data_IF_431804299851
#
_entry.id   IF_431804299851
#
_cell.length_a   1.000
_cell.length_b   1.000
_cell.length_c   1.000
_cell.angle_alpha   90.00
_cell.angle_beta   90.00
_cell.angle_gamma   90.00
#
_symmetry.space_group_name_H-M   'P 1'
#
loop_
_entity.id
_entity.type
_entity.pdbx_description
1 polymer ?
#
# COMPACT_ATOMS: atom_id res chain seq x y z
N UNK A 1 -32.64 -73.76 20.22
CA UNK A 1 -31.63 -73.07 19.87
C UNK A 1 -31.46 -71.58 20.72
N UNK A 2 -30.56 -70.88 20.82
CA UNK A 2 -30.84 -69.73 21.24
C UNK A 2 -31.00 -69.46 22.97
N UNK A 3 -29.92 -69.04 23.72
CA UNK A 3 -29.72 -69.21 25.18
C UNK A 3 -28.94 -68.55 25.34
N UNK A 4 -29.05 -66.97 26.20
CA UNK A 4 -28.24 -65.70 26.73
C UNK A 4 -28.84 -64.76 27.87
N UNK A 5 -28.23 -64.33 28.47
CA UNK A 5 -28.72 -64.05 29.65
C UNK A 5 -28.20 -63.08 30.79
N UNK A 6 -28.38 -62.13 30.80
CA UNK A 6 -27.87 -61.10 31.95
C UNK A 6 -26.81 -60.36 31.93
N UNK A 7 -26.02 -59.69 33.09
CA UNK A 7 -26.43 -58.70 34.06
C UNK A 7 -25.88 -58.05 34.37
N UNK A 8 -25.30 -56.84 34.77
CA UNK A 8 -24.99 -55.58 35.66
C UNK A 8 -23.25 -55.56 36.23
N UNK A 9 -23.08 -55.06 37.21
CA UNK A 9 -22.07 -54.21 37.13
C UNK A 9 -20.75 -53.98 37.76
N UNK A 10 -19.67 -52.67 37.96
CA UNK A 10 -18.82 -52.24 38.56
C UNK A 10 -18.40 -52.82 39.82
N UNK A 11 -17.31 -52.72 39.92
CA UNK A 11 -16.61 -51.75 41.45
C UNK A 11 -15.40 -51.20 41.06
N UNK A 12 -14.86 -50.54 42.26
CA UNK A 12 -14.05 -49.42 42.14
C UNK A 12 -12.48 -49.97 42.79
N UNK A 13 -11.28 -48.85 43.09
CA UNK A 13 -9.90 -48.60 43.61
C UNK A 13 -9.92 -48.85 45.24
N UNK A 14 -9.06 -50.00 45.60
CA UNK A 14 -7.76 -48.99 47.05
C UNK A 14 -6.79 -49.50 46.43
N UNK A 15 -5.83 -48.77 47.09
CA UNK A 15 -5.05 -48.24 48.09
C UNK A 15 -3.76 -48.02 48.64
N UNK A 16 -3.33 -46.81 49.28
CA UNK A 16 -3.10 -46.17 50.66
C UNK A 16 -1.84 -46.67 51.17
N UNK A 17 -0.52 -46.04 51.06
CA UNK A 17 0.38 -46.40 52.54
C UNK A 17 1.33 -47.38 52.36
N UNK A 18 2.64 -47.32 52.84
CA UNK A 18 3.63 -46.49 53.38
C UNK A 18 5.37 -47.13 53.77
N UNK A 19 5.88 -47.04 54.22
CA UNK A 19 6.87 -45.90 55.35
C UNK A 19 8.27 -46.09 55.36
N UNK A 20 8.82 -44.71 55.20
CA UNK A 20 9.87 -44.22 56.01
C UNK A 20 11.64 -45.74 55.84
N UNK A 21 12.75 -45.13 55.85
CA UNK A 21 13.45 -43.64 56.28
C UNK A 21 14.87 -43.89 56.53
N UNK A 22 15.61 -42.15 56.11
CA UNK A 22 16.73 -42.59 56.80
C UNK A 22 17.71 -42.75 56.92
N UNK A 23 18.96 -42.89 56.49
CA UNK A 23 19.74 -41.26 56.35
C UNK A 23 21.07 -41.57 55.35
N UNK A 24 22.02 -40.65 54.84
CA UNK A 24 22.63 -39.47 55.41
C UNK A 24 23.60 -38.57 54.84
N UNK A 25 23.56 -37.08 55.14
CA UNK A 25 24.64 -35.97 54.79
C UNK A 25 25.40 -36.53 54.02
N UNK A 26 25.57 -35.57 52.85
CA UNK A 26 26.71 -34.13 52.88
C UNK A 26 26.41 -32.73 52.67
N UNK A 27 26.92 -31.82 53.75
CA UNK A 27 26.18 -30.45 53.55
C UNK A 27 27.27 -29.77 53.30
N UNK A 28 26.85 -29.14 51.60
CA UNK A 28 27.86 -27.68 51.29
C UNK A 28 27.05 -26.86 50.70
N UNK A 29 27.19 -25.20 51.38
CA UNK A 29 26.57 -24.08 50.88
C UNK A 29 26.94 -23.60 49.65
N UNK A 30 25.94 -23.42 48.52
CA UNK A 30 26.01 -22.62 47.55
C UNK A 30 26.36 -21.10 47.74
N UNK A 31 26.40 -20.44 47.22
CA UNK A 31 26.67 -18.73 46.84
C UNK A 31 26.06 -18.39 46.43
N UNK A 32 24.99 -17.11 46.57
CA UNK A 32 23.79 -16.47 45.45
C UNK A 32 25.04 -15.79 44.53
N UNK A 33 24.93 -15.98 43.17
CA UNK A 33 25.36 -15.08 41.99
C UNK A 33 24.57 -15.09 40.89
N UNK A 34 23.91 -13.91 40.69
CA UNK A 34 23.34 -13.30 39.25
C UNK A 34 23.95 -14.08 37.98
N UNK A 35 22.94 -14.77 37.59
CA UNK A 35 22.52 -14.87 36.43
C UNK A 35 21.55 -15.61 36.30
N UNK A 36 20.00 -15.18 35.48
CA UNK A 36 18.77 -16.43 35.36
C UNK A 36 18.88 -16.43 34.25
N UNK A 37 18.25 -17.55 33.60
CA UNK A 37 17.66 -17.72 32.34
C UNK A 37 16.24 -17.22 32.18
N UNK A 38 16.12 -16.61 30.75
CA UNK A 38 14.65 -16.99 30.18
C UNK A 38 15.22 -16.31 28.41
N UNK A 39 15.86 -17.31 27.88
CA UNK A 39 15.86 -17.27 26.57
C UNK A 39 14.88 -17.13 25.79
N UNK A 40 13.73 -16.58 26.01
CA UNK A 40 12.86 -16.68 25.32
C UNK A 40 12.68 -15.66 23.48
N UNK A 41 13.13 -16.78 23.06
CA UNK A 41 13.08 -15.90 21.33
C UNK A 41 11.58 -16.14 20.44
N UNK A 42 11.36 -15.29 20.05
CA UNK A 42 9.85 -15.03 19.97
C UNK A 42 8.85 -14.07 20.32
N UNK A 43 9.10 -12.58 20.45
CA UNK A 43 8.49 -11.61 20.86
C UNK A 43 8.75 -10.49 19.55
N UNK A 44 8.08 -10.29 18.59
CA UNK A 44 8.09 -9.50 17.27
C UNK A 44 6.83 -8.69 17.23
N UNK A 45 6.21 -8.57 18.62
CA UNK A 45 5.14 -7.09 18.31
C UNK A 45 5.66 -6.27 17.71
N UNK A 46 5.41 -5.70 16.14
CA UNK A 46 5.89 -4.46 15.66
C UNK A 46 5.86 -2.94 16.70
N UNK A 47 6.88 -2.34 16.79
CA UNK A 47 6.46 -1.22 17.13
C UNK A 47 6.58 -0.18 16.71
N UNK A 48 6.07 0.73 16.94
CA UNK A 48 4.76 1.94 16.53
C UNK A 48 6.02 2.90 16.45
N UNK A 49 6.33 3.83 15.61
CA UNK A 49 7.13 4.90 15.38
C UNK A 49 7.42 5.75 17.06
N UNK A 50 6.24 5.40 18.09
CA UNK A 50 6.75 5.93 18.93
C UNK A 50 7.85 5.50 20.10
N UNK A 51 8.12 3.79 19.84
CA UNK A 51 9.16 3.04 20.66
C UNK A 51 10.37 2.96 19.90
N UNK A 52 10.49 2.90 18.88
CA UNK A 52 12.14 3.33 18.73
C UNK A 52 12.93 4.54 18.81
N UNK A 53 12.25 5.46 18.89
CA UNK A 53 12.54 6.90 19.42
C UNK A 53 12.96 6.57 21.23
N UNK A 54 12.77 6.00 21.79
CA UNK A 54 12.72 5.91 23.16
C UNK A 54 13.99 4.95 23.47
N UNK A 55 14.01 4.19 22.29
CA UNK A 55 15.75 3.43 22.97
C UNK A 55 16.98 4.46 22.14
N UNK A 56 17.01 5.20 21.51
CA UNK A 56 17.75 6.00 21.74
C UNK A 56 18.30 7.26 23.00
N UNK A 57 17.19 7.52 23.79
CA UNK A 57 17.71 8.62 24.63
C UNK A 57 17.91 8.13 25.98
N UNK A 58 18.12 6.27 26.13
CA UNK A 58 18.86 6.58 27.85
C UNK A 58 20.53 6.50 27.64
N UNK A 59 20.59 6.62 26.57
CA UNK A 59 22.40 7.05 26.90
C UNK A 59 23.44 8.57 27.74
N UNK A 60 22.46 9.59 27.72
CA UNK A 60 22.93 10.85 28.12
C UNK A 60 22.23 11.25 28.98
N UNK A 61 22.84 11.57 30.12
CA UNK A 61 22.35 12.31 31.68
C UNK A 61 23.27 11.91 32.44
N UNK A 62 24.57 12.45 32.61
CA UNK A 62 25.15 12.69 34.40
C UNK A 62 26.40 14.29 34.01
N UNK A 63 26.45 15.09 34.46
CA UNK A 63 27.00 15.68 34.99
C UNK A 63 26.20 16.81 35.61
N UNK A 64 26.78 17.66 36.68
CA UNK A 64 26.36 18.33 37.46
C UNK A 64 26.06 19.96 37.15
N UNK A 65 24.89 20.89 37.64
CA UNK A 65 24.61 22.26 37.07
C UNK A 65 25.18 23.10 38.04
N UNK A 66 25.31 24.34 37.51
CA UNK A 66 25.94 25.43 38.44
C UNK A 66 24.79 26.71 37.64
N UNK A 67 24.48 27.74 38.60
CA UNK A 67 23.14 28.01 38.75
C UNK A 67 22.78 29.49 38.46
N UNK A 68 23.72 29.79 36.94
CA UNK A 68 23.37 30.54 35.92
C UNK A 68 22.62 31.04 34.39
N UNK A 69 21.56 30.35 34.63
CA UNK A 69 20.81 30.44 32.68
C UNK A 69 19.39 29.78 32.99
N UNK A 70 18.88 30.58 34.48
CA UNK A 70 17.09 30.77 34.40
C UNK A 70 16.23 31.18 33.03
N UNK A 71 16.97 32.12 32.60
CA UNK A 71 16.07 33.13 31.40
C UNK A 71 16.80 31.86 29.82
N UNK A 72 17.77 31.47 29.83
CA UNK A 72 17.54 30.85 28.60
C UNK A 72 17.45 29.60 28.63
N UNK A 73 17.21 28.82 30.32
CA UNK A 73 16.27 27.43 29.85
C UNK A 73 15.07 27.61 29.88
N UNK A 74 14.22 28.82 29.88
CA UNK A 74 12.96 29.02 30.06
C UNK A 74 12.42 28.82 28.62
N UNK A 75 12.74 30.00 27.95
CA UNK A 75 12.91 29.84 25.99
C UNK A 75 12.89 28.33 25.74
N UNK A 76 14.26 27.97 26.16
CA UNK A 76 14.11 26.04 25.22
C UNK A 76 13.41 25.44 26.16
N UNK A 77 12.57 25.29 27.53
CA UNK A 77 11.73 24.16 28.28
C UNK A 77 10.51 24.73 27.37
N UNK A 78 9.95 25.82 26.87
CA UNK A 78 8.90 26.33 26.33
C UNK A 78 8.44 25.67 24.70
N UNK A 79 10.04 25.45 24.19
CA UNK A 79 10.43 25.44 22.64
C UNK A 79 10.12 23.55 22.92
N UNK A 80 10.50 22.94 23.48
CA UNK A 80 10.63 21.81 23.86
C UNK A 80 9.16 20.92 24.40
N UNK A 81 8.22 22.03 25.00
CA UNK A 81 6.70 21.77 25.31
C UNK A 81 6.04 21.87 23.78
N UNK A 82 6.63 22.92 23.01
CA UNK A 82 5.65 23.08 21.89
C UNK A 82 6.21 22.34 20.76
N UNK A 83 7.45 21.45 20.41
CA UNK A 83 7.78 20.70 20.00
C UNK A 83 7.05 19.70 20.15
N UNK A 84 6.92 19.11 21.26
CA UNK A 84 6.68 17.65 22.12
C UNK A 84 4.49 17.65 21.27
N UNK A 85 4.64 19.03 21.18
CA UNK A 85 3.23 19.45 21.21
C UNK A 85 2.45 19.09 19.86
N UNK A 86 3.38 19.43 18.71
CA UNK A 86 3.31 19.18 17.39
C UNK A 86 3.38 18.00 17.18
N UNK A 87 4.63 17.26 17.56
CA UNK A 87 4.74 16.07 17.05
C UNK A 87 3.47 14.74 17.77
N UNK A 88 2.98 15.24 18.83
CA UNK A 88 1.58 14.30 19.30
C UNK A 88 0.58 14.69 18.73
N UNK A 89 0.37 15.96 18.04
CA UNK A 89 -0.59 16.37 16.99
C UNK A 89 -0.28 15.49 15.72
N UNK A 90 1.03 15.33 15.23
CA UNK A 90 1.03 14.74 13.68
C UNK A 90 1.10 13.28 14.12
N UNK A 91 1.62 12.81 15.21
CA UNK A 91 1.39 11.13 15.23
C UNK A 91 -0.07 11.20 15.32
N UNK A 92 -1.30 11.85 16.26
CA UNK A 92 -2.50 12.01 16.13
C UNK A 92 -3.16 12.03 14.69
N UNK A 93 -2.97 12.79 14.26
CA UNK A 93 -3.53 13.26 12.66
C UNK A 93 -2.21 13.53 11.66
N UNK A 94 -2.23 12.71 11.25
CA UNK A 94 -0.84 11.87 9.97
C UNK A 94 -1.19 13.19 8.31
N UNK A 95 -2.07 13.32 8.15
CA UNK A 95 -2.29 14.50 7.08
C UNK A 95 -2.08 15.69 7.57
N UNK A 96 -1.58 16.36 8.91
CA UNK A 96 -1.04 17.57 9.49
C UNK A 96 0.29 17.77 8.57
N UNK A 97 1.10 17.12 8.63
CA UNK A 97 2.61 16.98 7.99
C UNK A 97 2.84 17.25 6.55
N UNK A 98 2.22 16.68 5.77
CA UNK A 98 1.92 16.74 4.29
C UNK A 98 0.91 18.58 4.28
N UNK A 99 -0.20 18.49 4.78
CA UNK A 99 -0.84 19.51 4.71
C UNK A 99 -0.16 21.21 5.49
N UNK A 100 0.71 20.78 6.10
CA UNK A 100 2.16 21.63 6.42
C UNK A 100 3.10 21.55 5.41
N UNK A 101 3.29 21.00 5.04
CA UNK A 101 3.84 21.06 3.55
C UNK A 101 3.59 22.03 2.35
N UNK A 102 2.55 21.54 2.27
CA UNK A 102 1.29 22.02 0.71
C UNK A 102 0.84 23.51 1.25
N UNK A 103 1.08 23.60 2.81
CA UNK A 103 0.43 24.92 3.08
C UNK A 103 1.46 26.20 2.60
N UNK A 104 3.02 25.64 2.56
CA UNK A 104 4.31 26.16 2.78
C UNK A 104 4.58 26.49 1.09
N UNK A 105 4.50 25.41 0.50
CA UNK A 105 4.17 25.73 -1.39
C UNK A 105 3.32 26.76 -1.64
N UNK A 106 2.15 26.06 -2.03
CA UNK A 106 1.02 27.05 -1.54
C UNK A 106 1.69 29.18 -1.20
N UNK A 107 1.39 29.18 0.31
CA UNK A 107 1.91 30.42 0.41
C UNK A 107 3.39 30.94 -0.46
N UNK A 108 4.19 30.23 -1.07
CA UNK A 108 5.54 30.52 -1.56
C UNK A 108 5.28 31.18 -2.67
N UNK A 109 4.12 30.25 -3.33
CA UNK A 109 3.53 30.50 -5.16
C UNK A 109 3.11 31.66 -4.65
N UNK A 110 2.13 31.92 -3.76
CA UNK A 110 0.87 33.10 -3.92
C UNK A 110 1.55 34.39 -3.26
N UNK A 111 2.76 34.24 -2.73
CA UNK A 111 3.71 35.65 -2.78
C UNK A 111 4.57 36.00 -3.67
N UNK A 112 4.36 35.65 -4.67
CA UNK A 112 4.70 35.83 -6.38
C UNK A 112 4.08 34.89 -7.16
N UNK A 113 3.12 34.81 -7.88
CA UNK A 113 2.23 33.83 -8.58
C UNK A 113 2.20 34.07 -9.75
N UNK A 114 3.76 33.60 -10.40
CA UNK A 114 4.25 34.14 -11.68
C UNK A 114 5.03 32.98 -12.35
N UNK A 115 4.98 32.39 -13.60
CA UNK A 115 5.92 31.37 -13.98
C UNK A 115 7.37 31.62 -13.25
N UNK A 116 7.74 32.77 -13.54
CA UNK A 116 9.50 32.33 -13.12
C UNK A 116 9.63 32.41 -11.51
N UNK A 117 8.39 32.24 -10.64
CA UNK A 117 8.08 31.22 -9.51
C UNK A 117 8.80 29.45 -9.11
N UNK A 118 10.07 29.41 -9.13
CA UNK A 118 10.14 28.12 -9.26
C UNK A 118 8.96 27.12 -8.71
N UNK A 119 7.92 27.33 -7.79
CA UNK A 119 6.75 26.46 -7.20
C UNK A 119 6.19 26.51 -8.56
N UNK A 120 6.23 27.08 -9.92
CA UNK A 120 5.19 26.77 -10.68
C UNK A 120 5.18 25.48 -11.17
N UNK A 121 6.77 25.37 -11.23
CA UNK A 121 7.16 23.66 -11.73
C UNK A 121 6.23 22.65 -10.95
N UNK A 122 6.59 22.55 -10.12
CA UNK A 122 5.60 21.67 -8.69
C UNK A 122 4.04 21.54 -9.01
N UNK A 123 3.43 22.84 -9.37
CA UNK A 123 1.99 23.09 -8.86
C UNK A 123 1.57 22.81 -10.61
N UNK A 124 2.09 23.05 -11.22
CA UNK A 124 1.49 22.98 -13.25
C UNK A 124 1.96 22.68 -13.76
N UNK A 125 1.74 21.86 -14.86
CA UNK A 125 2.42 21.07 -15.96
C UNK A 125 3.60 22.02 -16.71
N UNK A 126 4.76 21.47 -16.67
CA UNK A 126 6.30 22.20 -17.13
C UNK A 126 6.24 22.09 -18.99
N UNK A 127 7.18 23.14 -19.61
CA UNK A 127 7.28 22.53 -21.01
C UNK A 127 5.62 22.39 -21.73
N UNK A 128 4.97 23.33 -21.48
CA UNK A 128 4.15 24.37 -22.70
C UNK A 128 5.28 24.27 -23.88
N UNK A 129 4.57 23.99 -25.18
CA UNK A 129 4.88 23.96 -26.03
C UNK A 129 3.73 25.18 -26.80
N UNK A 130 4.36 26.24 -27.58
CA UNK A 130 3.74 27.52 -28.53
C UNK A 130 2.92 26.27 -29.58
N UNK A 131 1.50 27.73 -29.73
CA UNK A 131 0.49 26.59 -30.77
C UNK A 131 1.36 26.66 -32.31
N UNK A 132 2.38 26.25 -32.76
CA UNK A 132 2.89 26.37 -34.17
C UNK A 132 1.98 26.38 -35.14
N UNK A 133 0.69 25.18 -34.93
CA UNK A 133 -0.44 25.08 -36.22
C UNK A 133 -1.60 25.69 -35.91
N UNK A 134 -2.40 26.16 -36.63
CA UNK A 134 -3.96 26.70 -36.07
C UNK A 134 -4.75 25.73 -35.92
N UNK A 135 -4.27 24.50 -36.58
CA UNK A 135 -5.16 23.40 -36.37
C UNK A 135 -5.18 22.42 -35.07
N UNK A 136 -4.34 22.91 -34.44
CA UNK A 136 -4.00 22.01 -33.45
C UNK A 136 -4.68 22.16 -32.65
N UNK A 137 -6.01 21.26 -32.05
CA UNK A 137 -7.05 21.51 -31.39
C UNK A 137 -6.44 21.37 -29.66
N UNK A 138 -5.43 20.74 -29.53
CA UNK A 138 -5.31 20.76 -28.07
C UNK A 138 -3.92 21.67 -27.51
N UNK A 139 -3.36 22.27 -26.63
CA UNK A 139 -2.37 22.58 -26.26
C UNK A 139 -1.32 21.33 -25.70
N UNK A 140 -0.45 21.51 -26.92
CA UNK A 140 0.91 20.08 -26.66
C UNK A 140 1.92 20.54 -25.47
N UNK A 141 2.84 19.66 -24.49
CA UNK A 141 3.41 19.32 -23.83
C UNK A 141 4.41 18.52 -23.70
N UNK A 142 6.07 19.12 -24.26
CA UNK A 142 7.24 18.43 -24.38
C UNK A 142 7.63 17.89 -22.58
N UNK A 143 8.57 17.25 -22.41
CA UNK A 143 9.20 16.20 -21.22
C UNK A 143 10.62 17.35 -20.88
N UNK A 144 10.41 17.26 -19.36
CA UNK A 144 12.02 17.25 -18.94
C UNK A 144 11.99 16.96 -16.81
N UNK A 145 13.43 17.81 -17.07
CA UNK A 145 13.43 17.28 -15.45
C UNK A 145 12.27 18.06 -14.69
N UNK A 146 11.92 19.32 -14.55
CA UNK A 146 10.66 19.93 -14.12
C UNK A 146 9.27 18.93 -13.64
N UNK A 147 9.32 18.14 -14.89
CA UNK A 147 8.60 16.44 -14.40
C UNK A 147 8.23 15.97 -13.74
N UNK A 148 9.75 15.53 -12.57
CA UNK A 148 10.09 15.42 -10.74
C UNK A 148 9.89 16.16 -10.24
N UNK A 149 9.73 17.50 -10.88
CA UNK A 149 9.19 18.26 -9.47
C UNK A 149 7.33 18.70 -9.11
N UNK A 150 6.65 18.37 -10.49
CA UNK A 150 5.13 17.92 -10.07
C UNK A 150 4.94 16.88 -9.93
N UNK A 151 5.78 15.53 -10.18
CA UNK A 151 5.73 14.50 -9.44
C UNK A 151 5.94 14.29 -8.22
N UNK A 152 7.20 15.30 -7.63
CA UNK A 152 7.19 15.31 -6.22
C UNK A 152 6.09 15.83 -5.42
N UNK A 153 5.35 17.14 -5.70
CA UNK A 153 4.32 17.64 -5.18
C UNK A 153 3.11 17.12 -4.90
N UNK A 154 2.89 16.44 -6.08
CA UNK A 154 1.50 15.81 -6.19
C UNK A 154 1.75 13.99 -5.52
N UNK A 155 2.82 13.96 -5.38
CA UNK A 155 3.18 12.91 -4.31
C UNK A 155 2.80 13.16 -2.89
N UNK A 156 3.00 14.41 -2.53
CA UNK A 156 2.94 15.08 -0.99
C UNK A 156 1.05 15.26 -1.30
N UNK A 157 0.64 16.02 -2.24
CA UNK A 157 -0.94 16.06 -2.40
C UNK A 157 -1.56 14.91 -1.86
N UNK A 158 -1.19 13.84 -2.70
CA UNK A 158 -1.92 12.43 -2.63
C UNK A 158 -1.53 11.55 -1.12
N UNK A 159 -0.52 12.14 -0.62
CA UNK A 159 -0.43 11.79 0.90
C UNK A 159 -1.43 12.63 1.76
N UNK A 160 -1.58 13.72 1.16
CA UNK A 160 -2.40 14.75 2.40
C UNK A 160 -3.84 13.84 2.30
N UNK A 161 -4.53 13.41 0.88
CA UNK A 161 -5.70 13.53 0.47
C UNK A 161 -6.36 11.74 0.76
N UNK A 162 -4.72 10.90 1.15
CA UNK A 162 -5.00 9.45 1.88
C UNK A 162 -5.22 9.82 3.01
N UNK A 163 -4.61 10.48 3.76
CA UNK A 163 -4.54 10.19 5.55
C UNK A 163 -5.84 11.21 5.75
N UNK A 164 -6.25 12.40 4.78
CA UNK A 164 -7.88 13.47 5.23
C UNK A 164 -9.00 12.47 5.16
N UNK A 165 -9.08 12.03 3.56
CA UNK A 165 -10.14 10.76 3.86
C UNK A 165 -10.15 9.91 4.53
N UNK A 166 -9.03 8.91 4.65
CA UNK A 166 -8.93 7.87 5.84
C UNK A 166 -9.44 8.38 7.02
N UNK A 167 -9.07 9.69 7.28
CA UNK A 167 -9.69 9.63 8.77
C UNK A 167 -10.70 10.54 9.12
N UNK A 168 -11.07 11.45 8.40
CA UNK A 168 -12.35 12.19 8.44
C UNK A 168 -13.18 11.69 7.34
N UNK A 169 -13.09 11.07 6.40
CA UNK A 169 -14.45 10.29 5.58
C UNK A 169 -14.35 9.01 6.06
N UNK A 170 -13.70 7.95 5.70
CA UNK A 170 -13.93 6.33 5.83
C UNK A 170 -13.47 5.84 7.28
N UNK A 171 -12.78 6.95 7.81
CA UNK A 171 -13.05 6.48 9.23
C UNK A 171 -14.49 6.73 10.53
N UNK A 172 -15.37 7.74 10.02
CA UNK A 172 -16.95 7.81 10.48
C UNK A 172 -17.36 6.77 9.94
N UNK A 173 -17.35 6.70 8.43
CA UNK A 173 -18.11 5.39 7.77
C UNK A 173 -18.08 4.01 8.04
N UNK A 174 -16.97 3.65 8.34
CA UNK A 174 -16.14 2.31 8.78
C UNK A 174 -17.11 1.97 10.32
N UNK A 175 -17.07 3.02 11.00
CA UNK A 175 -17.94 2.84 12.09
C UNK A 175 -19.78 2.67 12.05
N UNK A 176 -19.87 3.76 10.91
CA UNK A 176 -21.43 3.50 10.95
C UNK A 176 -21.81 2.67 10.16
N UNK A 177 -20.81 1.93 9.27
CA UNK A 177 -20.78 0.04 8.81
C UNK A 177 -20.88 -0.96 9.84
N UNK A 178 -20.78 -0.80 10.91
CA UNK A 178 -20.83 -1.72 11.93
C UNK A 178 -19.46 -2.30 12.14
N UNK A 179 -18.22 -2.21 11.57
CA UNK A 179 -17.01 -2.45 11.68
C UNK A 179 -16.50 -2.09 13.57
N UNK A 180 -16.49 -3.30 13.90
CA UNK A 180 -15.71 -3.25 15.74
C UNK A 180 -14.47 -3.14 15.45
N UNK A 181 -13.83 -4.27 15.28
CA UNK A 181 -12.09 -4.42 14.88
C UNK A 181 -11.54 -3.12 14.60
N UNK A 182 -10.49 -2.50 15.04
CA UNK A 182 -9.76 -1.71 14.53
C UNK A 182 -8.89 -1.85 13.34
N UNK A 183 -8.60 -3.37 13.50
CA UNK A 183 -7.94 -3.96 12.18
C UNK A 183 -8.77 -4.07 11.19
N UNK A 184 -10.45 -4.23 11.04
CA UNK A 184 -11.49 -4.30 10.01
C UNK A 184 -11.44 -2.87 9.23
N UNK A 185 -11.63 -2.56 10.70
CA UNK A 185 -11.66 -0.65 10.25
C UNK A 185 -11.05 -0.48 9.48
N UNK A 186 -9.41 -0.52 9.47
CA UNK A 186 -8.32 -0.08 9.03
C UNK A 186 -7.89 -0.71 7.38
N UNK A 187 -8.05 -1.85 7.41
CA UNK A 187 -8.15 -2.21 5.99
C UNK A 187 -9.39 -2.07 5.25
N UNK A 188 -10.44 -2.19 6.06
CA UNK A 188 -11.62 -1.01 4.76
C UNK A 188 -11.31 -0.08 4.73
N UNK A 189 -10.80 0.52 5.50
CA UNK A 189 -10.53 2.47 5.10
C UNK A 189 -9.11 2.45 4.05
N UNK A 190 -8.41 1.15 3.90
CA UNK A 190 -7.30 1.25 2.78
C UNK A 190 -8.32 0.50 1.38
N UNK A 191 -8.91 -0.56 1.33
CA UNK A 191 -9.44 -0.83 0.07
C UNK A 191 -10.62 0.58 0.03
N UNK A 192 -11.39 0.98 0.74
CA UNK A 192 -12.30 1.77 0.59
C UNK A 192 -11.41 3.45 -0.25
N UNK A 193 -10.51 4.01 0.26
CA UNK A 193 -9.57 4.48 -0.48
C UNK A 193 -9.32 4.90 -1.73
N UNK A 194 -8.89 2.96 -1.78
CA UNK A 194 -8.18 2.49 -3.28
C UNK A 194 -9.23 2.63 -4.37
N UNK A 195 -10.48 2.01 -3.45
CA UNK A 195 -11.93 1.75 -4.43
C UNK A 195 -12.29 3.53 -5.16
N UNK A 196 -12.47 4.53 -4.18
CA UNK A 196 -12.51 6.13 -4.14
C UNK A 196 -11.64 6.50 -5.31
N UNK A 197 -10.21 5.76 -5.40
CA UNK A 197 -9.49 6.76 -6.22
C UNK A 197 -9.02 6.10 -7.43
N UNK A 198 -9.38 4.99 -7.85
CA UNK A 198 -9.79 4.46 -9.21
C UNK A 198 -11.03 4.26 -9.46
N UNK A 199 -12.07 4.74 -8.85
CA UNK A 199 -13.33 5.49 -9.38
C UNK A 199 -13.58 6.66 -9.67
N UNK A 200 -12.37 7.49 -9.56
CA UNK A 200 -12.34 8.71 -9.73
C UNK A 200 -11.38 8.71 -11.27
N UNK A 201 -10.29 8.02 -11.26
CA UNK A 201 -9.22 8.03 -12.18
C UNK A 201 -9.33 6.95 -13.08
N UNK A 202 -10.14 6.02 -12.99
CA UNK A 202 -10.20 4.69 -14.13
C UNK A 202 -11.36 5.57 -15.39
N UNK A 203 -12.51 6.26 -14.88
CA UNK A 203 -12.96 7.23 -15.69
C UNK A 203 -12.25 8.48 -16.71
N UNK A 204 -11.73 8.86 -15.90
CA UNK A 204 -10.53 10.03 -16.24
C UNK A 204 -9.38 9.46 -17.52
N UNK A 205 -8.84 8.14 -16.94
CA UNK A 205 -7.84 7.53 -17.76
C UNK A 205 -8.50 6.98 -19.09
N UNK A 206 -9.86 6.56 -18.90
CA UNK A 206 -10.60 6.25 -20.07
C UNK A 206 -10.65 7.40 -21.09
N UNK A 207 -11.09 8.76 -20.61
CA UNK A 207 -11.25 9.79 -21.05
C UNK A 207 -10.36 10.43 -21.79
N UNK A 208 -9.13 10.55 -21.31
CA UNK A 208 -7.44 10.57 -22.00
C UNK A 208 -7.21 9.65 -22.71
N UNK A 209 -7.59 8.43 -22.91
CA UNK A 209 -7.42 7.36 -23.79
C UNK A 209 -8.09 7.51 -25.22
N UNK A 210 -9.02 7.86 -24.92
CA UNK A 210 -10.52 8.46 -26.18
C UNK A 210 -9.65 9.65 -26.90
N UNK A 211 -8.87 10.57 -26.85
CA UNK A 211 -7.93 11.35 -27.19
C UNK A 211 -6.46 10.88 -28.00
N UNK A 212 -6.24 9.48 -28.00
CA UNK A 212 -5.48 9.29 -28.27
C UNK A 212 -5.37 7.96 -29.70
N UNK A 213 -4.90 7.79 -30.44
CA UNK A 213 -4.56 6.88 -31.27
C UNK A 213 -4.97 5.20 -30.82
N UNK A 214 -4.97 5.12 -29.34
CA UNK A 214 -4.69 3.83 -28.84
C UNK A 214 -6.30 3.67 -28.40
N UNK A 215 -7.24 4.61 -28.94
CA UNK A 215 -8.38 4.01 -27.87
C UNK A 215 -8.90 3.00 -28.34
N UNK A 216 -9.78 2.18 -27.09
CA UNK A 216 -9.94 1.20 -26.76
C UNK A 216 -8.93 -0.28 -27.05
N UNK A 217 -7.65 0.25 -26.59
CA UNK A 217 -6.80 -0.66 -26.55
C UNK A 217 -6.20 -0.71 -28.18
N UNK A 218 -6.14 -0.12 -28.81
CA UNK A 218 -5.69 -0.54 -29.84
C UNK A 218 -3.76 -0.58 -29.60
N UNK A 219 -3.22 -1.62 -30.56
CA UNK A 219 -2.28 -1.83 -30.66
C UNK A 219 -1.08 -0.84 -31.29
N UNK A 220 -1.67 -1.02 -32.60
CA UNK A 220 -1.37 -0.15 -33.39
C UNK A 220 -0.45 1.18 -33.65
N UNK A 221 -2.37 1.91 -32.73
CA UNK A 221 -1.51 3.18 -31.94
C UNK A 221 -0.52 3.53 -30.75
N UNK A 222 0.13 2.48 -30.26
CA UNK A 222 1.28 2.50 -29.64
C UNK A 222 2.55 2.27 -29.76
N UNK A 223 2.64 2.34 -31.56
CA UNK A 223 3.69 2.44 -32.08
C UNK A 223 4.16 3.41 -33.54
N UNK A 224 2.93 3.30 -33.83
CA UNK A 224 2.39 4.72 -35.06
C UNK A 224 2.60 5.94 -34.17
N UNK A 225 3.23 7.09 -35.18
CA UNK A 225 3.87 8.16 -34.75
C UNK A 225 4.55 7.98 -34.10
N UNK A 226 5.34 6.87 -33.33
CA UNK A 226 6.91 7.00 -32.75
C UNK A 226 7.83 7.85 -33.17
N UNK A 227 8.82 8.87 -32.45
CA UNK A 227 8.32 8.40 -30.94
C UNK A 227 7.43 9.89 -30.23
N UNK A 228 6.68 9.75 -29.91
CA UNK A 228 5.85 10.99 -29.27
C UNK A 228 6.10 11.50 -28.22
N UNK A 229 6.94 12.44 -28.70
CA UNK A 229 7.60 13.13 -28.17
C UNK A 229 7.18 14.32 -27.36
N UNK A 230 5.45 14.54 -27.50
CA UNK A 230 4.82 15.67 -27.07
C UNK A 230 3.28 15.37 -26.58
N UNK A 231 2.15 15.37 -25.39
CA UNK A 231 1.00 14.78 -25.45
C UNK A 231 0.52 16.16 -25.09
N UNK A 232 -0.95 15.96 -25.30
CA UNK A 232 -1.79 16.88 -25.03
C UNK A 232 -1.84 17.40 -23.19
N UNK A 233 -2.37 18.83 -22.47
CA UNK A 233 -2.20 18.52 -21.24
C UNK A 233 -2.95 17.92 -20.62
N UNK A 234 -4.30 17.14 -20.90
CA UNK A 234 -4.65 16.00 -20.20
C UNK A 234 -4.22 14.47 -19.86
N UNK A 235 -3.61 14.34 -21.09
CA UNK A 235 -2.73 13.02 -20.92
C UNK A 235 -1.56 13.53 -20.15
N UNK A 236 -0.77 14.77 -20.20
CA UNK A 236 0.64 14.82 -19.59
C UNK A 236 0.14 14.66 -17.94
N UNK A 237 -1.01 15.60 -17.70
CA UNK A 237 -1.62 15.37 -16.27
C UNK A 237 -1.24 14.36 -15.67
N UNK A 238 -2.63 13.39 -16.03
CA UNK A 238 -3.07 12.34 -16.22
C UNK A 238 -1.87 11.16 -15.90
N UNK A 239 -0.74 11.40 -16.72
CA UNK A 239 0.23 10.11 -16.76
C UNK A 239 1.02 10.63 -15.25
N UNK A 240 1.76 11.53 -15.31
CA UNK A 240 2.61 12.33 -13.85
C UNK A 240 2.04 12.44 -12.66
N UNK A 241 0.50 12.23 -12.59
CA UNK A 241 -0.11 11.97 -11.09
C UNK A 241 -0.26 10.85 -10.95
N UNK A 242 -0.68 9.84 -12.03
CA UNK A 242 -0.31 8.45 -12.00
C UNK A 242 0.74 8.18 -11.20
N UNK A 243 2.19 8.60 -12.34
CA UNK A 243 2.91 8.61 -11.50
C UNK A 243 3.80 9.02 -9.99
N UNK A 244 2.88 9.79 -9.59
CA UNK A 244 2.85 10.61 -8.43
C UNK A 244 2.03 10.02 -7.33
N UNK A 245 0.77 8.72 -7.32
CA UNK A 245 0.46 8.14 -7.09
C UNK A 245 1.22 6.60 -6.60
N UNK A 246 1.59 6.19 -7.67
CA UNK A 246 2.47 5.24 -7.47
C UNK A 246 3.92 5.03 -6.87
N UNK A 247 4.20 6.56 -6.72
CA UNK A 247 5.55 6.91 -5.77
C UNK A 247 5.00 7.10 -4.39
N UNK A 248 3.75 7.59 -4.22
CA UNK A 248 2.85 7.95 -2.87
C UNK A 248 2.81 6.25 -2.32
N UNK A 249 2.55 5.05 -3.18
CA UNK A 249 2.18 3.77 -2.43
C UNK A 249 3.13 3.15 -2.09
N UNK A 250 4.39 3.16 -3.17
CA UNK A 250 5.47 3.09 -2.94
C UNK A 250 6.48 3.20 -1.74
N UNK A 251 6.27 4.90 -1.27
CA UNK A 251 7.13 5.51 -0.09
C UNK A 251 6.10 4.67 0.94
N UNK A 252 4.57 4.87 1.43
CA UNK A 252 3.83 3.69 2.00
C UNK A 252 4.40 2.60 2.14
N UNK A 253 4.58 1.81 1.18
CA UNK A 253 5.19 0.79 1.49
C UNK A 253 6.28 0.45 1.90
N UNK A 254 7.84 1.11 1.52
CA UNK A 254 9.14 1.58 2.23
C UNK A 254 8.79 2.28 3.62
N UNK A 255 8.53 2.60 4.16
CA UNK A 255 7.94 3.16 5.54
C UNK A 255 7.07 1.87 6.18
N UNK A 256 7.09 1.22 5.97
CA UNK A 256 6.18 -0.04 6.47
C UNK A 256 4.68 0.32 7.22
N UNK A 257 4.14 1.34 6.77
CA UNK A 257 3.26 2.08 7.42
C UNK A 257 1.79 1.00 7.03
N UNK A 258 1.84 -0.16 6.19
CA UNK A 258 0.90 -0.85 6.50
C UNK A 258 1.45 -2.57 6.93
N UNK A 259 0.70 -3.06 7.79
CA UNK A 259 1.14 -4.69 8.24
C UNK A 259 1.41 -5.74 6.95
N UNK A 260 2.59 -5.82 7.27
CA UNK A 260 3.19 -6.77 6.00
C UNK A 260 2.43 -8.05 5.81
N UNK A 261 1.61 -7.78 4.87
CA UNK A 261 1.04 -9.20 4.17
C UNK A 261 1.69 -10.41 3.91
N UNK A 262 1.04 -11.67 3.44
CA UNK A 262 1.71 -12.83 3.25
C UNK A 262 1.91 -12.84 1.55
N UNK A 263 1.85 -11.74 0.75
CA UNK A 263 2.63 -11.63 -0.48
C UNK A 263 2.88 -10.49 -0.24
N UNK A 264 4.03 -9.84 0.94
CA UNK A 264 4.62 -8.74 0.80
C UNK A 264 5.59 -8.65 -0.38
N UNK A 265 6.32 -9.70 -0.24
CA UNK A 265 7.69 -9.74 -1.45
C UNK A 265 7.45 -9.72 -2.96
N UNK A 266 6.39 -10.33 -3.61
CA UNK A 266 5.82 -10.34 -4.43
C UNK A 266 5.18 -8.92 -4.66
N UNK A 267 4.40 -8.05 -3.66
CA UNK A 267 4.30 -6.83 -3.60
C UNK A 267 4.64 -5.57 -3.98
N UNK A 268 6.05 -5.95 -3.27
CA UNK A 268 7.15 -5.09 -3.28
C UNK A 268 7.86 -5.25 -4.70
N UNK A 269 7.96 -6.66 -5.07
CA UNK A 269 8.20 -6.82 -6.71
C UNK A 269 7.66 -6.29 -7.88
N UNK A 270 6.38 -6.13 -7.87
CA UNK A 270 5.41 -5.07 -8.36
C UNK A 270 5.45 -4.02 -8.30
N UNK A 271 5.57 -3.13 -7.29
CA UNK A 271 6.00 -1.85 -6.93
C UNK A 271 7.82 -1.40 -7.46
N UNK A 272 8.86 -2.19 -7.68
CA UNK A 272 9.70 -2.36 -8.57
C UNK A 272 9.65 -2.46 -10.41
N UNK A 273 9.06 -3.01 -10.46
CA UNK A 273 8.80 -3.54 -11.71
C UNK A 273 7.68 -2.18 -12.33
N UNK A 274 6.57 -2.02 -11.57
CA UNK A 274 5.72 -1.10 -12.15
C UNK A 274 6.55 0.43 -12.04
N UNK A 275 7.32 0.76 -11.02
CA UNK A 275 8.22 2.13 -11.14
C UNK A 275 8.80 2.10 -12.51
N UNK A 276 9.64 0.87 -12.75
CA UNK A 276 10.21 0.68 -13.60
C UNK A 276 9.93 1.25 -15.03
N UNK A 277 8.42 0.29 -15.03
CA UNK A 277 7.83 0.46 -16.11
C UNK A 277 7.23 2.23 -16.83
N UNK A 278 6.53 2.61 -15.79
CA UNK A 278 6.37 3.92 -15.53
C UNK A 278 7.34 5.25 -15.83
N UNK A 279 9.01 4.65 -15.10
CA UNK A 279 9.85 5.72 -15.50
C UNK A 279 10.56 5.64 -17.01
N UNK A 280 10.74 4.39 -17.31
CA UNK A 280 11.18 4.10 -18.66
C UNK A 280 10.55 4.41 -19.70
N UNK A 281 9.41 4.37 -19.77
CA UNK A 281 8.57 4.50 -20.75
C UNK A 281 7.89 6.34 -21.20
N UNK A 282 7.81 6.77 -19.82
CA UNK A 282 8.10 8.35 -20.29
C UNK A 282 10.08 8.16 -20.44
N UNK A 283 10.76 7.95 -20.12
CA UNK A 283 11.93 8.69 -20.24
C UNK A 283 12.42 7.69 -22.08
N UNK A 284 11.81 6.93 -22.89
CA UNK A 284 11.78 6.36 -23.65
C UNK A 284 10.46 6.86 -25.14
N UNK A 285 9.76 7.44 -24.75
CA UNK A 285 7.98 7.79 -25.48
C UNK A 285 7.36 6.12 -25.98
N UNK A 286 7.62 5.74 -24.79
CA UNK A 286 6.63 4.19 -24.92
C UNK A 286 5.10 4.71 -24.08
N UNK A 287 4.89 6.09 -23.78
CA UNK A 287 4.03 6.46 -22.99
C UNK A 287 2.17 5.92 -23.43
N UNK A 288 2.30 6.04 -24.56
CA UNK A 288 0.80 5.49 -24.54
C UNK A 288 0.77 3.94 -24.47
N UNK A 289 1.73 3.03 -24.59
CA UNK A 289 1.87 2.00 -24.13
C UNK A 289 1.52 1.73 -22.63
N UNK A 290 2.34 2.31 -21.79
CA UNK A 290 2.05 3.19 -19.92
C UNK A 290 0.75 3.33 -19.73
N UNK A 291 0.03 4.24 -20.93
CA UNK A 291 -1.40 4.46 -20.54
C UNK A 291 -2.10 3.45 -20.42
N UNK A 292 -2.57 2.57 -21.60
CA UNK A 292 -2.49 1.12 -21.71
C UNK A 292 -2.39 0.15 -20.54
N UNK A 293 -1.67 -0.10 -20.00
CA UNK A 293 -0.95 -0.85 -18.66
C UNK A 293 -1.74 -0.24 -17.23
N UNK A 294 -1.70 1.28 -17.45
CA UNK A 294 -2.60 2.04 -16.32
C UNK A 294 -4.07 1.63 -16.07
N UNK A 295 -4.78 1.75 -17.25
CA UNK A 295 -6.01 2.16 -17.33
C UNK A 295 -6.05 0.58 -17.23
N UNK A 296 -6.15 -0.75 -17.64
CA UNK A 296 -5.78 -1.87 -17.48
C UNK A 296 -5.85 -2.10 -15.74
N UNK A 297 -4.83 -1.82 -15.09
CA UNK A 297 -4.26 -1.98 -13.97
C UNK A 297 -5.69 -1.28 -12.93
N UNK A 298 -5.51 0.04 -13.04
CA UNK A 298 -6.85 1.59 -12.19
C UNK A 298 -8.22 0.57 -11.92
N UNK A 299 -8.76 0.25 -13.12
CA UNK A 299 -10.02 -0.18 -13.18
C UNK A 299 -10.01 -1.74 -12.55
N UNK A 300 -9.40 -2.97 -13.03
CA UNK A 300 -9.21 -4.04 -12.15
C UNK A 300 -8.95 -3.76 -10.59
N UNK A 301 -8.31 -2.56 -10.27
CA UNK A 301 -8.11 -2.74 -8.98
C UNK A 301 -9.13 -1.91 -8.22
N UNK A 302 -9.67 -1.07 -8.55
CA UNK A 302 -11.27 -0.76 -8.54
C UNK A 302 -12.34 -1.42 -7.59
N UNK A 303 -12.31 -2.74 -8.71
CA UNK A 303 -13.25 -4.11 -8.63
C UNK A 303 -12.64 -4.81 -7.70
N UNK A 304 -11.52 -4.62 -7.30
CA UNK A 304 -10.27 -5.51 -6.40
C UNK A 304 -10.89 -5.00 -4.79
N UNK A 305 -10.37 -3.50 -5.06
CA UNK A 305 -10.91 -2.68 -3.82
C UNK A 305 -12.21 -2.58 -3.06
N UNK A 306 -13.27 -2.56 -4.26
CA UNK A 306 -14.59 -2.60 -3.75
C UNK A 306 -15.08 -3.85 -3.19
N UNK A 307 -14.77 -5.33 -4.19
CA UNK A 307 -15.16 -6.86 -3.44
C UNK A 307 -14.72 -6.56 -2.46
N UNK A 308 -13.13 -6.38 -1.90
CA UNK A 308 -13.08 -6.72 -0.12
C UNK A 308 -13.51 -5.52 0.43
N UNK A 309 -13.70 -4.60 0.24
CA UNK A 309 -14.96 -3.41 0.93
C UNK A 309 -16.29 -4.12 1.18
N UNK A 310 -16.95 -4.55 -0.04
CA UNK A 310 -18.39 -5.20 0.15
C UNK A 310 -17.97 -6.60 1.23
N UNK A 311 -16.95 -7.32 1.44
CA UNK A 311 -16.64 -8.57 2.26
C UNK A 311 -16.62 -8.14 3.78
N UNK A 312 -15.56 -6.95 3.55
CA UNK A 312 -15.48 -6.37 5.22
C UNK A 312 -16.89 -6.11 5.67
N UNK A 313 -17.48 -5.40 5.06
CA UNK A 313 -19.09 -5.12 5.81
C UNK A 313 -20.38 -6.21 5.38
N UNK A 314 -19.83 -7.65 5.17
CA UNK A 314 -20.19 -8.19 5.08
C UNK A 314 -21.49 -8.49 4.41
N UNK A 315 -21.55 -7.79 3.24
CA UNK A 315 -23.05 -7.02 2.38
C UNK A 315 -23.08 -8.34 1.38
N UNK A 316 -24.81 -8.50 1.08
CA UNK A 316 -25.29 -9.95 0.18
C UNK A 316 -24.94 -9.69 -1.32
N UNK A 317 -24.51 -8.75 -1.81
CA UNK A 317 -23.90 -8.71 -3.32
C UNK A 317 -22.79 -9.34 -3.45
N UNK A 318 -21.62 -9.33 -2.24
CA UNK A 318 -20.29 -9.72 -2.16
C UNK A 318 -20.02 -11.05 -3.04
N UNK A 319 -20.88 -12.12 -3.30
CA UNK A 319 -20.45 -12.99 -3.91
C UNK A 319 -20.53 -12.86 -6.00
N UNK A 320 -21.56 -12.30 -5.98
CA UNK A 320 -21.84 -11.97 -7.37
C UNK A 320 -20.71 -10.80 -7.73
N UNK A 321 -20.40 -10.20 -6.98
CA UNK A 321 -19.62 -8.31 -7.31
C UNK A 321 -18.04 -9.14 -7.13
N UNK A 322 -17.85 -10.15 -6.38
CA UNK A 322 -16.39 -10.81 -6.28
C UNK A 322 -16.20 -12.02 -8.26
N UNK A 323 -17.66 -12.58 -8.46
CA UNK A 323 -17.38 -12.65 -9.47
C UNK A 323 -17.70 -12.02 -10.93
N UNK A 324 -17.80 -10.49 -10.56
CA UNK A 324 -17.85 -9.71 -11.75
C UNK A 324 -16.27 -8.58 -11.72
N UNK A 325 -15.79 -8.81 -10.36
CA UNK A 325 -14.57 -8.26 -10.51
C UNK A 325 -13.22 -9.63 -11.11
N UNK A 326 -13.47 -10.90 -10.65
CA UNK A 326 -12.63 -12.26 -11.27
C UNK A 326 -12.50 -11.58 -13.14
N UNK A 327 -13.67 -11.61 -13.61
CA UNK A 327 -14.12 -11.28 -14.87
C UNK A 327 -13.15 -10.28 -15.31
N UNK A 328 -13.43 -9.21 -14.94
CA UNK A 328 -12.90 -8.15 -15.14
C UNK A 328 -11.25 -7.90 -14.96
N UNK A 329 -10.74 -8.57 -13.75
CA UNK A 329 -9.18 -9.28 -13.80
C UNK A 329 -8.54 -10.14 -15.37
N UNK A 330 -9.76 -11.26 -15.47
CA UNK A 330 -9.37 -12.13 -16.60
C UNK A 330 -9.58 -10.74 -17.38
N UNK A 331 -10.00 -9.98 -17.82
CA UNK A 331 -9.95 -8.93 -18.95
C UNK A 331 -9.21 -8.23 -19.55
N UNK A 332 -9.04 -7.55 -18.17
CA UNK A 332 -8.03 -6.26 -18.29
C UNK A 332 -6.26 -7.11 -17.92
N UNK A 333 -6.18 -7.98 -16.39
CA UNK A 333 -4.74 -8.05 -16.26
C UNK A 333 -4.05 -9.17 -17.00
N UNK A 334 -4.37 -9.78 -17.87
CA UNK A 334 -4.84 -11.00 -18.94
C UNK A 334 -4.85 -10.69 -20.38
N UNK A 335 -5.86 -10.86 -20.92
CA UNK A 335 -6.11 -10.34 -22.23
C UNK A 335 -5.94 -9.46 -23.08
N UNK A 336 -5.96 -8.65 -21.83
CA UNK A 336 -5.52 -6.95 -22.78
C UNK A 336 -4.02 -6.94 -22.55
N UNK A 337 -3.50 -7.27 -21.31
CA UNK A 337 -1.93 -7.08 -21.19
C UNK A 337 -1.29 -8.23 -22.01
N UNK A 338 -2.04 -9.07 -21.74
CA UNK A 338 -1.08 -9.86 -23.46
C UNK A 338 -1.28 -10.09 -24.94
N UNK A 339 -2.11 -9.03 -25.19
CA UNK A 339 -2.73 -8.12 -26.32
C UNK A 339 -1.52 -7.57 -26.41
N UNK A 340 -1.00 -6.50 -25.28
CA UNK A 340 0.05 -5.77 -25.22
C UNK A 340 1.27 -6.42 -24.84
N UNK A 341 1.61 -7.20 -24.77
CA UNK A 341 2.64 -8.22 -24.45
C UNK A 341 3.19 -8.66 -26.01
N UNK A 342 2.04 -9.08 -26.69
CA UNK A 342 1.94 -9.67 -28.28
C UNK A 342 2.46 -8.96 -28.94
N UNK A 343 2.01 -7.66 -29.05
CA UNK A 343 2.18 -6.69 -29.90
C UNK A 343 3.68 -6.34 -30.08
N UNK A 344 4.36 -6.55 -28.93
CA UNK A 344 5.80 -6.14 -28.85
C UNK A 344 6.44 -7.03 -29.94
N UNK A 345 6.00 -8.37 -30.22
CA UNK A 345 6.81 -9.47 -30.65
C UNK A 345 5.73 -9.09 -32.25
N UNK A 346 4.78 -8.44 -32.61
CA UNK A 346 4.49 -8.32 -34.07
C UNK A 346 4.78 -6.47 -34.05
N UNK A 347 4.92 -5.99 -33.67
CA UNK A 347 4.76 -4.50 -34.52
C UNK A 347 5.76 -3.58 -33.73
N UNK A 348 6.34 -4.01 -32.60
CA UNK A 348 7.19 -3.29 -32.07
C UNK A 348 8.47 -2.53 -33.20
N UNK A 349 8.69 -4.14 -34.30
CA UNK A 349 9.52 -4.06 -34.92
C UNK A 349 9.53 -3.16 -36.84
N UNK A 350 8.38 -3.18 -36.66
CA UNK A 350 7.53 -3.08 -38.19
C UNK A 350 6.87 -1.89 -38.06
N UNK A 351 5.81 -1.25 -36.93
CA UNK A 351 5.17 -0.42 -36.83
C UNK A 351 5.90 0.89 -36.46
N UNK A 352 6.28 2.13 -37.23
CA UNK A 352 7.20 3.50 -36.95
C UNK A 352 8.56 3.06 -37.05
N UNK A 353 9.61 3.61 -37.31
CA UNK A 353 10.97 3.91 -36.91
C UNK A 353 11.59 2.71 -35.92
N UNK A 354 12.28 1.92 -36.36
CA UNK A 354 12.91 1.08 -35.39
C UNK A 354 14.62 1.19 -35.44
N UNK A 355 14.68 2.73 -34.72
CA UNK A 355 15.34 3.38 -34.95
C UNK A 355 16.55 4.00 -33.71
N UNK A 356 17.71 3.13 -32.87
CA UNK A 356 18.28 3.97 -31.93
C UNK A 356 19.05 5.45 -32.34
N UNK A 357 18.49 7.08 -31.79
CA UNK A 357 18.55 8.32 -31.98
C UNK A 357 18.33 9.03 -30.86
N UNK A 358 19.44 9.30 -30.53
CA UNK A 358 19.25 9.82 -28.86
C UNK A 358 19.04 11.81 -29.34
N UNK A 359 19.85 12.12 -29.94
CA UNK A 359 19.01 13.79 -30.38
C UNK A 359 17.52 13.66 -31.23
N UNK A 360 17.52 12.53 -32.15
CA UNK A 360 15.59 12.63 -32.75
C UNK A 360 14.64 12.23 -31.32
N UNK A 361 15.79 11.31 -30.47
CA UNK A 361 15.03 10.76 -29.65
C UNK A 361 13.77 10.07 -29.92
N UNK A 362 14.26 8.72 -30.60
CA UNK A 362 13.66 7.73 -30.55
C UNK A 362 14.77 6.45 -30.33
N UNK A 363 14.02 5.34 -29.28
CA UNK A 363 14.83 4.55 -28.42
C UNK A 363 14.01 3.37 -28.95
N UNK A 364 13.77 2.87 -30.05
CA UNK A 364 13.44 1.72 -30.74
C UNK A 364 14.24 0.88 -31.23
N UNK A 365 14.96 -0.24 -30.22
CA UNK A 365 15.85 -1.09 -30.82
C UNK A 365 15.94 -2.75 -29.83
N UNK A 366 16.24 -3.50 -30.33
CA UNK A 366 16.71 -4.76 -29.91
C UNK A 366 16.80 -4.93 -28.06
N UNK A 367 17.64 -3.53 -27.52
CA UNK A 367 17.76 -3.35 -25.61
C UNK A 367 16.53 -3.27 -25.14
N UNK A 368 15.30 -1.78 -25.98
CA UNK A 368 14.11 -1.43 -25.71
C UNK A 368 13.36 -2.98 -25.75
N UNK A 369 13.41 -3.36 -26.87
CA UNK A 369 12.05 -4.25 -26.93
C UNK A 369 12.50 -5.35 -25.94
N UNK A 370 13.46 -6.13 -25.47
CA UNK A 370 13.74 -6.71 -24.63
C UNK A 370 13.90 -6.15 -23.31
N UNK A 371 13.94 -4.92 -22.79
CA UNK A 371 13.61 -4.29 -21.42
C UNK A 371 12.11 -4.35 -21.15
N UNK A 372 11.37 -3.69 -22.31
CA UNK A 372 9.83 -3.93 -22.54
C UNK A 372 9.50 -4.71 -22.35
N UNK A 373 9.61 -5.56 -22.87
CA UNK A 373 9.43 -7.53 -22.75
C UNK A 373 9.54 -8.06 -21.52
N UNK A 374 10.74 -8.31 -20.78
CA UNK A 374 11.12 -8.39 -19.53
C UNK A 374 10.39 -7.52 -18.38
N UNK A 375 9.78 -6.79 -18.66
CA UNK A 375 8.98 -5.48 -17.53
C UNK A 375 7.56 -6.24 -17.50
N UNK A 376 6.87 -6.27 -18.98
CA UNK A 376 5.77 -7.14 -19.06
C UNK A 376 5.14 -8.24 -18.64
N UNK A 377 6.50 -8.91 -19.08
CA UNK A 377 6.62 -10.25 -18.96
C UNK A 377 6.64 -10.50 -17.09
N UNK A 378 6.99 -10.01 -16.80
CA UNK A 378 7.55 -10.02 -14.60
C UNK A 378 6.22 -9.44 -14.40
N UNK A 379 5.51 -8.12 -15.01
CA UNK A 379 3.53 -7.73 -14.81
C UNK A 379 3.02 -8.88 -14.87
N UNK A 380 2.85 -9.57 -16.40
CA UNK A 380 2.08 -10.42 -16.19
C UNK A 380 2.50 -11.35 -15.34
N UNK A 381 3.30 -12.49 -15.15
CA UNK A 381 4.04 -13.40 -14.44
C UNK A 381 3.18 -13.09 -12.59
N UNK A 382 3.24 -11.73 -12.27
CA UNK A 382 2.49 -11.42 -11.39
C UNK A 382 1.01 -11.15 -11.01
N UNK A 383 0.67 -10.43 -12.13
CA UNK A 383 -0.81 -10.98 -12.39
C UNK A 383 -1.34 -12.12 -12.26
N UNK A 384 -0.67 -12.78 -12.52
CA UNK A 384 -0.97 -14.25 -12.55
C UNK A 384 -0.89 -15.18 -11.44
N UNK A 385 0.48 -14.87 -10.43
CA UNK A 385 0.47 -15.78 -9.23
C UNK A 385 -0.77 -15.20 -8.27
N UNK A 386 -1.34 -13.91 -8.38
CA UNK A 386 -2.38 -13.55 -7.87
C UNK A 386 -3.84 -13.88 -8.61
N UNK A 387 -4.18 -14.06 -10.05
CA UNK A 387 -5.21 -15.09 -10.27
C UNK A 387 -5.01 -15.76 -9.67
N UNK A 388 -4.45 -17.00 -9.27
CA UNK A 388 -4.39 -18.15 -8.89
C UNK A 388 -4.94 -18.31 -7.76
N UNK A 389 -4.37 -17.32 -6.61
CA UNK A 389 -5.22 -16.63 -5.63
C UNK A 389 -6.73 -16.15 -5.82
N UNK A 390 -7.34 -15.67 -6.77
CA UNK A 390 -8.33 -14.93 -6.73
C UNK A 390 -9.28 -16.34 -7.09
N UNK A 391 -8.86 -17.57 -8.08
CA UNK A 391 -9.53 -18.35 -8.22
C UNK A 391 -9.49 -19.78 -7.37
N UNK A 392 -8.41 -19.49 -6.17
CA UNK A 392 -8.58 -19.95 -5.21
C UNK A 392 -9.91 -20.07 -3.84
N UNK A 393 -9.29 -18.59 -4.22
CA UNK A 393 -10.96 -17.81 -3.06
C UNK A 393 -12.27 -18.12 -3.95
N UNK A 394 -12.46 -18.09 -5.23
CA UNK A 394 -13.48 -18.37 -5.53
C UNK A 394 -14.00 -20.28 -5.69
N UNK A 395 -13.01 -20.48 -5.68
CA UNK A 395 -13.23 -22.33 -5.57
C UNK A 395 -13.83 -22.42 -3.79
N UNK A 396 -13.49 -22.21 -2.98
CA UNK A 396 -13.13 -22.27 -1.57
C UNK A 396 -15.45 -21.46 -1.27
N UNK A 397 -15.17 -20.21 -1.99
CA UNK A 397 -16.67 -19.75 -1.87
C UNK A 397 -17.55 -20.93 -2.43
N UNK A 398 -17.42 -20.97 -3.81
CA UNK A 398 -18.37 -22.25 -4.12
C UNK A 398 -18.45 -23.42 -3.10
N UNK A 399 -17.17 -24.30 -2.95
CA UNK A 399 -17.55 -25.55 -2.52
C UNK A 399 -17.74 -25.53 -0.42
N UNK A 400 -17.52 -24.24 0.24
CA UNK A 400 -17.39 -23.97 1.55
C UNK A 400 -18.38 -23.02 1.82
N UNK A 401 -18.62 -22.61 1.14
CA UNK A 401 -20.21 -21.08 1.59
C UNK A 401 -19.04 -20.37 2.02
N UNK A 402 -18.36 -20.25 2.23
CA UNK A 402 -17.22 -19.45 3.09
C UNK A 402 -16.17 -18.37 2.44
N UNK A 403 -16.80 -16.78 2.68
CA UNK A 403 -15.69 -15.92 1.72
C UNK A 403 -14.77 -15.66 2.36
N UNK A 404 -13.74 -15.83 2.95
CA UNK A 404 -12.51 -15.53 3.75
C UNK A 404 -11.43 -15.27 2.53
N UNK A 405 -10.87 -14.32 2.75
CA UNK A 405 -9.44 -14.22 1.96
C UNK A 405 -8.14 -14.71 2.33
N UNK A 406 -7.42 -16.14 1.83
CA UNK A 406 -6.48 -15.95 2.35
C UNK A 406 -5.60 -15.12 2.91
N UNK A 407 -4.73 -14.14 1.92
CA UNK A 407 -4.26 -13.39 2.45
C UNK A 407 -4.30 -12.29 3.30
N UNK A 408 -5.25 -12.47 4.13
CA UNK A 408 -5.35 -11.84 5.39
C UNK A 408 -5.80 -12.28 6.79
N UNK A 409 -6.25 -13.85 6.55
CA UNK A 409 -6.62 -14.51 7.94
C UNK A 409 -5.93 -14.20 8.95
N UNK A 410 -4.71 -13.94 8.60
CA UNK A 410 -3.79 -13.88 9.79
C UNK A 410 -3.32 -12.51 10.45
N UNK A 411 -4.73 -11.64 10.21
CA UNK A 411 -4.83 -10.43 11.43
C UNK A 411 -6.00 -9.96 11.80
N UNK A 412 -6.74 -11.30 12.56
CA UNK A 412 -7.67 -11.42 13.08
C UNK A 412 -7.65 -11.57 14.79
N UNK A 413 -6.65 -12.44 15.01
CA UNK A 413 -7.03 -13.73 15.90
C UNK A 413 -6.09 -12.56 17.34
N UNK A 414 -4.89 -12.14 17.09
CA UNK A 414 -4.32 -11.37 18.18
C UNK A 414 -5.32 -10.47 19.08
N UNK A 415 -6.43 -9.75 18.88
CA UNK A 415 -7.03 -9.12 19.62
C UNK A 415 -8.16 -9.78 20.17
N UNK A 416 -8.79 -11.02 20.69
CA UNK A 416 -9.92 -11.63 21.21
C UNK A 416 -8.92 -11.87 22.69
N UNK A 417 -7.92 -12.15 22.99
CA UNK A 417 -7.48 -13.53 23.58
C UNK A 417 -7.48 -12.87 24.84
N UNK A 418 -7.70 -11.65 25.69
CA UNK A 418 -7.45 -11.09 26.78
C UNK A 418 -7.93 -10.56 27.47
N UNK A 419 -9.32 -10.12 27.26
CA UNK A 419 -10.08 -9.59 28.31
C UNK A 419 -11.27 -9.70 29.53
N UNK A 420 -11.07 -11.66 28.99
CA UNK A 420 -12.04 -12.32 29.62
C UNK A 420 -11.82 -13.02 30.97
N UNK A 421 -10.68 -13.41 31.03
CA UNK A 421 -10.02 -13.77 32.66
C UNK A 421 -9.92 -13.08 34.12
N UNK A 422 -10.61 -12.10 34.06
CA UNK A 422 -10.15 -11.70 35.60
C UNK A 422 -11.39 -11.07 36.07
N UNK A 423 -12.85 -11.69 35.80
CA UNK A 423 -13.99 -11.35 36.69
C UNK A 423 -14.48 -13.00 37.71
N UNK A 424 -13.17 -13.21 38.48
CA UNK A 424 -13.42 -14.61 38.81
C UNK A 424 -13.19 -15.45 40.09
N UNK A 425 -12.92 -14.30 40.97
CA UNK A 425 -12.54 -14.90 42.64
C UNK A 425 -12.40 -13.99 43.51
N UNK A 426 -13.24 -13.94 44.32
CA UNK A 426 -13.94 -12.98 45.20
C UNK A 426 -14.65 -13.18 46.74
N UNK A 427 -15.44 -14.82 47.29
CA UNK A 427 -16.13 -15.53 47.99
C UNK A 427 -15.29 -14.95 49.13
N UNK A 428 -16.26 -14.07 50.19
CA UNK A 428 -15.79 -13.50 51.24
C UNK A 428 -17.56 -13.58 52.23
N UNK A 429 -17.39 -15.12 52.60
CA UNK A 429 -18.44 -15.48 53.74
C UNK A 429 -17.85 -15.40 54.92
N UNK A 430 -19.40 -14.82 55.24
CA UNK A 430 -18.90 -14.53 57.52
C UNK A 430 -20.51 -14.58 57.69
N UNK A 431 -20.45 -14.79 58.65
CA UNK A 431 -21.86 -14.49 59.82
C UNK A 431 -22.06 -13.60 60.10
#
# INVERSE_FOLDING_TARGET
>A
MATGSGSEPFPPLPGTTTTESVTATRRRTRKASILGDDLKVGDTGSPSLATSIAHIQGAHSKEPLSPLSAKRTSKRRKARTLLRRIKHTCVKHTWVLPAFLLTCFLLGYAANPTESNPLSHFIFLSYKLPADDPSQEYVQYGKGLWDIAFVTFYTVVLSFTREFIMQEMLRPLSRWAGLKSRGKQARYMEQMYTALYFGIMGPCGMWVMSRTPIWYFDVTGMYEGYPHKTHDGAFKFYYLFQAAYWAQQAIVLLLGMEKPRKDFKELVGHHIVSLALIGLSYRFHFTYMGLAVYITHDISDFFLATSKSLNYVDHPITGPYYFLFMCSWIYLRHFLNLKILVSLFNEFKTVGPYVMDWEGGSYKCDLAFWITGGLLGSLQALNLFWLFFIVRIAYRFVRDREASDDRSEDEGSEGEGQEGEKNGNGAAKRK
#
